data_IF_921163924983
#
_entry.id   IF_921163924983
#
_cell.length_a   1.000
_cell.length_b   1.000
_cell.length_c   1.000
_cell.angle_alpha   90.00
_cell.angle_beta   90.00
_cell.angle_gamma   90.00
#
_symmetry.space_group_name_H-M   'P 1'
#
loop_
_entity.id
_entity.type
_entity.pdbx_description
1 polymer ?
#
# COMPACT_ATOMS: atom_id res chain seq x y z
N UNK A 1 -24.16 -25.37 42.30
CA UNK A 1 -24.07 -24.18 42.39
C UNK A 1 -22.20 -23.31 42.07
N UNK A 2 -21.87 -22.76 40.94
CA UNK A 2 -20.87 -21.94 40.89
C UNK A 2 -20.52 -21.68 39.78
N UNK A 3 -21.17 -20.33 39.36
CA UNK A 3 -20.62 -19.76 37.74
C UNK A 3 -19.31 -19.72 37.05
N UNK A 4 -19.05 -19.63 36.11
CA UNK A 4 -17.72 -19.24 34.72
C UNK A 4 -18.05 -17.86 35.33
N UNK A 5 -16.85 -17.52 35.91
CA UNK A 5 -15.53 -16.39 36.06
C UNK A 5 -15.79 -15.65 34.31
N UNK A 6 -16.25 -14.40 34.62
CA UNK A 6 -16.44 -13.61 33.22
C UNK A 6 -14.89 -12.81 33.47
N UNK A 7 -13.89 -13.22 32.46
CA UNK A 7 -12.71 -12.25 32.71
C UNK A 7 -13.08 -10.86 31.87
N UNK A 8 -12.37 -9.68 32.60
CA UNK A 8 -12.68 -8.63 33.06
C UNK A 8 -12.26 -7.87 31.43
N UNK A 9 -12.84 -6.87 30.95
CA UNK A 9 -12.61 -6.05 29.90
C UNK A 9 -11.70 -5.32 30.41
N UNK A 10 -10.52 -5.45 29.74
CA UNK A 10 -9.40 -4.86 29.33
C UNK A 10 -10.08 -3.69 28.16
N UNK A 11 -9.39 -2.68 28.05
CA UNK A 11 -9.45 -1.81 27.29
C UNK A 11 -8.34 -1.37 26.56
N UNK A 12 -7.87 -1.78 25.67
CA UNK A 12 -6.28 -1.05 24.94
C UNK A 12 -7.07 0.14 23.82
N UNK A 13 -6.38 1.02 24.22
CA UNK A 13 -6.48 2.31 23.23
C UNK A 13 -5.75 2.36 22.22
N UNK A 14 -6.44 3.07 20.63
CA UNK A 14 -5.64 3.35 19.19
C UNK A 14 -5.68 2.53 18.53
N UNK A 15 -6.82 2.85 17.19
CA UNK A 15 -6.31 2.61 15.89
C UNK A 15 -6.53 1.56 15.31
N UNK A 16 -7.87 0.83 14.50
CA UNK A 16 -8.57 -0.16 14.16
C UNK A 16 -6.84 -0.22 12.26
N UNK A 17 -6.35 -1.42 13.15
CA UNK A 17 -5.31 -2.40 12.09
C UNK A 17 -6.05 -2.75 10.77
N UNK A 18 -5.22 -1.97 9.91
CA UNK A 18 -5.40 -2.32 8.50
C UNK A 18 -5.67 -4.14 8.20
N UNK A 19 -6.31 -4.76 8.15
CA UNK A 19 -6.89 -6.35 7.45
C UNK A 19 -5.29 -6.66 7.38
N UNK A 20 -4.62 -6.56 6.42
CA UNK A 20 -3.40 -7.17 5.91
C UNK A 20 -2.18 -7.30 7.00
N UNK A 21 -2.22 -6.58 8.41
CA UNK A 21 -1.41 -6.80 9.28
C UNK A 21 -1.88 -7.77 10.29
N UNK A 22 -3.11 -8.09 10.17
CA UNK A 22 -3.73 -9.26 10.92
C UNK A 22 -3.42 -10.40 10.40
N UNK A 23 -3.62 -10.36 9.04
CA UNK A 23 -3.79 -11.55 8.35
C UNK A 23 -2.85 -11.55 7.04
N UNK A 24 -1.88 -11.48 6.88
CA UNK A 24 -0.73 -11.78 5.85
C UNK A 24 -1.15 -12.58 4.88
N UNK A 25 -1.41 -13.81 5.24
CA UNK A 25 -1.48 -15.34 4.46
C UNK A 25 -2.61 -15.42 3.95
N UNK A 26 -3.74 -15.04 4.50
CA UNK A 26 -5.09 -14.64 4.10
C UNK A 26 -5.35 -14.00 2.71
N UNK A 27 -4.64 -12.56 2.92
CA UNK A 27 -4.70 -11.42 1.92
C UNK A 27 -3.69 -11.79 0.78
N UNK A 28 -2.57 -12.16 1.17
CA UNK A 28 -1.80 -12.55 0.36
C UNK A 28 -1.74 -14.03 -1.16
N UNK A 29 -2.25 -14.84 0.03
CA UNK A 29 -1.98 -16.48 -0.71
C UNK A 29 -3.65 -16.32 -1.33
N UNK A 30 -4.27 -15.48 -0.90
CA UNK A 30 -5.98 -15.82 -1.52
C UNK A 30 -6.57 -15.12 -2.34
N UNK A 31 -5.93 -13.96 -2.74
CA UNK A 31 -6.34 -12.26 -3.84
C UNK A 31 -5.31 -12.60 -4.26
N UNK A 32 -5.16 -11.97 -5.61
CA UNK A 32 -4.40 -11.72 -6.36
C UNK A 32 -3.40 -10.79 -6.01
N UNK A 33 -2.74 -10.98 -5.15
CA UNK A 33 -1.98 -10.32 -3.88
C UNK A 33 -0.63 -10.75 -4.14
N UNK A 34 0.37 -9.54 -4.50
CA UNK A 34 1.83 -10.23 -4.38
C UNK A 34 2.74 -9.44 -3.17
N UNK A 35 3.53 -10.07 -2.16
CA UNK A 35 4.33 -9.28 -0.96
C UNK A 35 5.45 -9.89 -1.54
N UNK A 36 6.52 -8.41 -1.76
CA UNK A 36 7.88 -8.83 -1.63
C UNK A 36 8.70 -8.32 -0.55
N UNK A 37 9.77 -9.00 -0.39
CA UNK A 37 10.45 -8.57 1.19
C UNK A 37 11.63 -8.71 0.11
N UNK A 38 12.41 -7.10 0.66
CA UNK A 38 14.02 -7.62 0.38
C UNK A 38 14.64 -7.99 1.37
N UNK A 39 15.73 -8.90 1.53
CA UNK A 39 15.97 -9.18 2.23
C UNK A 39 17.92 -9.18 2.04
N UNK A 40 18.60 -8.47 2.92
CA UNK A 40 20.23 -8.49 2.91
C UNK A 40 21.01 -9.88 2.86
N UNK A 41 21.56 -10.71 1.96
CA UNK A 41 22.18 -11.63 1.96
C UNK A 41 23.23 -12.59 3.25
N UNK A 42 23.54 -10.89 3.69
CA UNK A 42 25.23 -11.16 4.65
C UNK A 42 24.62 -11.46 6.11
N UNK A 43 23.25 -11.11 6.09
CA UNK A 43 22.96 -10.98 8.14
C UNK A 43 21.51 -11.88 8.42
N UNK A 44 20.58 -11.35 7.11
CA UNK A 44 19.14 -12.23 7.00
C UNK A 44 18.44 -11.04 7.10
N UNK A 45 18.73 -9.76 6.88
CA UNK A 45 17.97 -8.52 7.72
C UNK A 45 17.21 -7.87 6.85
N UNK A 46 15.92 -7.68 6.83
CA UNK A 46 14.91 -7.25 6.29
C UNK A 46 14.87 -6.08 5.62
N UNK A 47 15.26 -5.92 4.33
CA UNK A 47 15.91 -4.31 4.00
C UNK A 47 14.91 -3.40 3.64
N UNK A 48 13.96 -3.96 3.11
CA UNK A 48 12.56 -3.11 2.49
C UNK A 48 11.34 -4.66 2.54
N UNK A 49 9.95 -3.40 2.11
CA UNK A 49 9.03 -4.21 1.66
C UNK A 49 8.34 -3.76 0.62
N UNK A 50 7.55 -4.77 -0.10
CA UNK A 50 6.69 -3.43 -1.46
C UNK A 50 5.51 -4.89 -1.47
N UNK A 51 4.12 -4.05 -1.69
CA UNK A 51 3.38 -5.19 -1.75
C UNK A 51 2.39 -4.31 -2.98
N UNK A 52 1.93 -5.25 -3.91
CA UNK A 52 0.70 -4.86 -4.83
C UNK A 52 -0.72 -5.87 -4.57
N UNK A 53 -2.00 -5.34 -4.46
CA UNK A 53 -3.23 -6.38 -4.69
C UNK A 53 -4.34 -5.63 -5.39
N UNK A 54 -5.35 -6.50 -5.86
CA UNK A 54 -6.53 -5.92 -6.70
C UNK A 54 -7.29 -4.78 -6.26
N UNK A 55 -7.08 -3.93 -5.66
CA UNK A 55 -8.15 -3.27 -4.82
C UNK A 55 -7.83 -1.56 -5.26
N UNK A 56 -8.51 -1.09 -5.85
CA UNK A 56 -9.07 0.39 -5.72
C UNK A 56 -9.18 1.66 -5.10
N UNK A 57 -9.03 2.70 -4.08
CA UNK A 57 -9.43 3.53 -3.63
C UNK A 57 -10.67 3.31 -3.23
N UNK A 58 -11.07 2.83 -2.10
CA UNK A 58 -12.55 2.81 -1.47
C UNK A 58 -12.62 4.73 -1.25
N UNK A 59 -14.55 4.47 -1.64
CA UNK A 59 -15.06 5.28 -1.58
C UNK A 59 -16.10 5.48 -0.66
N UNK A 60 -16.45 5.97 0.76
CA UNK A 60 -15.71 6.69 1.76
C UNK A 60 -14.41 6.65 2.00
N UNK A 61 -13.20 7.15 2.06
CA UNK A 61 -12.94 8.03 2.35
C UNK A 61 -12.64 9.57 1.28
N UNK A 62 -11.78 8.30 0.24
CA UNK A 62 -11.57 9.12 -0.90
C UNK A 62 -12.30 9.52 -2.07
N UNK A 63 -12.35 10.83 -2.71
CA UNK A 63 -13.55 11.13 -4.32
C UNK A 63 -13.86 9.87 -4.85
N UNK A 64 -15.12 10.16 -4.72
CA UNK A 64 -16.30 9.32 -5.86
C UNK A 64 -15.43 8.72 -7.17
N UNK A 65 -15.03 9.86 -7.79
CA UNK A 65 -14.61 9.64 -9.37
C UNK A 65 -13.56 9.34 -9.27
N UNK A 66 -12.72 8.82 -7.94
CA UNK A 66 -11.03 7.86 -7.95
C UNK A 66 -11.56 6.81 -7.72
N UNK A 67 -12.01 6.48 -7.14
CA UNK A 67 -12.85 5.02 -6.96
C UNK A 67 -13.78 4.65 -8.05
N UNK A 68 -14.54 5.36 -8.91
CA UNK A 68 -14.65 5.39 -9.85
C UNK A 68 -13.74 5.07 -11.34
N UNK A 69 -12.54 5.75 -11.23
CA UNK A 69 -11.73 5.55 -12.64
C UNK A 69 -10.90 4.19 -11.97
N UNK A 70 -10.45 4.30 -11.28
CA UNK A 70 -9.56 2.67 -10.62
C UNK A 70 -10.74 2.08 -9.24
N UNK A 71 -11.22 1.40 -10.00
CA UNK A 71 -12.45 0.09 -9.44
C UNK A 71 -11.61 -1.13 -9.33
N UNK A 72 -11.84 -1.77 -8.06
CA UNK A 72 -11.45 -2.96 -7.61
C UNK A 72 -11.89 -4.35 -8.72
N UNK A 73 -10.62 -5.08 -8.69
CA UNK A 73 -10.57 -5.89 -9.68
C UNK A 73 -10.17 -5.78 -11.00
N UNK A 74 -9.88 -4.27 -11.17
CA UNK A 74 -9.15 -3.61 -12.70
C UNK A 74 -8.02 -3.12 -12.37
N UNK A 75 -8.06 -2.73 -10.90
CA UNK A 75 -6.63 -1.52 -10.42
C UNK A 75 -5.95 -2.66 -9.51
N UNK A 76 -4.39 -2.40 -10.05
CA UNK A 76 -3.37 -3.41 -9.13
C UNK A 76 -3.07 -1.78 -8.04
N UNK A 77 -2.99 -2.02 -6.92
CA UNK A 77 -2.47 -0.70 -6.11
C UNK A 77 -1.18 -1.36 -5.42
N UNK A 78 -0.44 -0.27 -5.44
CA UNK A 78 0.75 -0.43 -4.87
C UNK A 78 0.81 -0.15 -3.62
N UNK A 79 1.21 -0.77 -2.24
CA UNK A 79 0.86 -0.54 -0.82
C UNK A 79 2.45 -1.04 -0.21
N UNK A 80 2.25 -0.78 0.59
CA UNK A 80 3.18 -0.94 1.96
C UNK A 80 4.89 -1.08 1.57
N UNK A 81 5.00 -0.51 0.49
CA UNK A 81 6.53 0.56 0.53
C UNK A 81 7.68 1.11 0.94
N UNK A 82 8.74 0.01 1.69
CA UNK A 82 8.94 0.45 2.55
C UNK A 82 10.12 0.18 2.23
N UNK A 83 11.65 1.04 2.88
CA UNK A 83 13.10 0.55 2.65
C UNK A 83 13.76 1.52 4.01
N UNK A 84 14.32 0.20 4.77
CA UNK A 84 14.86 0.78 6.07
C UNK A 84 15.98 1.85 5.86
N UNK A 85 16.02 2.86 7.13
CA UNK A 85 17.17 3.93 6.72
C UNK A 85 18.15 3.68 6.24
N UNK A 86 18.71 2.64 6.87
CA UNK A 86 20.28 2.02 6.18
C UNK A 86 20.53 1.61 5.26
N UNK A 87 19.59 1.43 4.32
CA UNK A 87 19.24 0.40 2.97
C UNK A 87 18.88 1.49 1.34
N UNK A 88 18.16 2.63 1.97
CA UNK A 88 17.92 3.99 1.47
C UNK A 88 18.97 4.44 0.36
N UNK A 89 17.97 5.07 -0.72
CA UNK A 89 19.40 5.92 -1.85
C UNK A 89 20.09 5.07 -2.41
N UNK A 90 20.07 3.29 -2.56
CA UNK A 90 20.35 2.32 -3.26
C UNK A 90 19.60 2.21 -4.44
N UNK A 91 18.25 2.90 -4.44
CA UNK A 91 17.68 2.00 -5.64
C UNK A 91 16.82 0.98 -5.17
N UNK A 92 16.60 0.67 -3.96
CA UNK A 92 15.80 -1.12 -3.50
C UNK A 92 14.28 -0.52 -3.93
N UNK A 93 13.75 0.76 -3.34
CA UNK A 93 12.33 0.68 -3.42
C UNK A 93 12.14 0.82 -4.76
N UNK A 94 12.40 1.15 -5.76
CA UNK A 94 12.42 1.72 -7.24
C UNK A 94 12.47 -0.03 -7.74
N UNK A 95 13.64 -0.96 -7.28
CA UNK A 95 13.46 -2.33 -8.01
C UNK A 95 12.51 -2.67 -7.65
N UNK A 96 12.03 -3.19 -6.40
CA UNK A 96 10.75 -3.44 -5.75
C UNK A 96 9.71 -2.93 -6.55
N UNK A 97 9.35 -1.72 -6.55
CA UNK A 97 8.53 -1.12 -7.54
C UNK A 97 8.19 -1.78 -9.00
N UNK A 98 9.59 -1.40 -9.31
CA UNK A 98 9.42 -2.63 -10.96
C UNK A 98 9.26 -3.49 -10.68
N UNK A 99 9.34 -4.63 -10.14
CA UNK A 99 9.50 -6.11 -9.74
C UNK A 99 7.84 -6.11 -9.58
N UNK A 100 7.03 -5.22 -9.10
CA UNK A 100 5.67 -5.66 -8.56
C UNK A 100 4.66 -5.15 -10.29
N UNK A 101 5.27 -3.86 -10.70
CA UNK A 101 4.81 -3.45 -12.33
C UNK A 101 5.17 -4.59 -13.34
N UNK A 102 5.88 -4.88 -13.40
CA UNK A 102 6.40 -6.15 -14.33
C UNK A 102 4.88 -7.56 -14.09
N UNK A 103 4.88 -7.63 -12.62
CA UNK A 103 4.18 -8.69 -12.39
C UNK A 103 2.76 -8.84 -13.09
N UNK A 104 2.16 -6.60 -12.43
CA UNK A 104 0.93 -6.13 -12.92
C UNK A 104 1.00 -6.16 -14.53
N UNK A 105 1.96 -5.95 -15.21
CA UNK A 105 2.14 -6.14 -16.44
C UNK A 105 1.78 -7.99 -17.05
N UNK A 106 2.60 -8.45 -16.48
CA UNK A 106 2.57 -9.99 -17.00
C UNK A 106 1.02 -10.32 -16.69
N UNK A 107 0.54 -10.26 -15.76
CA UNK A 107 -1.23 -11.05 -14.87
C UNK A 107 -2.06 -10.49 -16.19
N UNK A 108 -1.95 -9.64 -16.94
CA UNK A 108 -2.77 -8.39 -17.98
C UNK A 108 -3.91 -8.24 -17.73
N UNK A 109 -4.27 -8.62 -16.66
CA UNK A 109 -5.90 -8.29 -15.90
C UNK A 109 -6.52 -6.82 -15.95
N UNK A 110 -5.37 -6.36 -15.45
CA UNK A 110 -4.77 -4.82 -14.58
C UNK A 110 -5.15 -3.74 -15.76
N UNK A 111 -6.09 -3.22 -15.66
CA UNK A 111 -5.99 -1.62 -16.86
C UNK A 111 -5.09 -0.44 -16.30
N UNK A 112 -4.82 -0.17 -14.89
CA UNK A 112 -4.30 0.86 -14.01
C UNK A 112 -3.22 0.42 -12.74
N UNK A 113 -2.02 0.76 -12.33
CA UNK A 113 -1.48 0.95 -11.59
C UNK A 113 -1.75 2.03 -10.43
N UNK A 114 -2.09 2.07 -9.43
CA UNK A 114 -2.36 2.89 -8.31
C UNK A 114 -1.98 3.35 -7.44
N UNK A 115 -1.71 4.15 -6.53
CA UNK A 115 -1.13 4.43 -5.18
C UNK A 115 -1.81 5.46 -4.11
N UNK A 116 -1.84 5.82 -3.09
CA UNK A 116 -2.19 6.98 -2.33
C UNK A 116 -0.91 6.91 -1.28
N UNK A 117 -0.52 7.98 -1.03
CA UNK A 117 0.44 8.40 -0.04
C UNK A 117 0.41 9.65 1.12
N UNK A 118 0.91 9.44 2.16
CA UNK A 118 0.44 10.25 3.09
C UNK A 118 1.82 11.90 3.02
N UNK A 119 1.57 12.82 2.05
CA UNK A 119 3.13 13.47 1.86
C UNK A 119 3.85 14.10 3.28
N UNK A 120 3.65 13.64 4.72
CA UNK A 120 3.77 13.75 6.02
C UNK A 120 5.25 13.02 6.14
N UNK A 121 4.91 11.32 5.07
CA UNK A 121 6.25 10.44 5.21
C UNK A 121 7.54 11.05 4.48
N UNK A 122 8.71 11.09 5.06
CA UNK A 122 9.84 11.63 4.84
C UNK A 122 10.15 11.13 3.42
N UNK A 123 9.96 11.71 1.85
CA UNK A 123 10.86 11.66 1.22
C UNK A 123 10.01 10.42 0.33
N UNK A 124 8.46 10.57 0.53
CA UNK A 124 7.22 10.08 -0.07
C UNK A 124 7.04 10.54 -1.09
N UNK A 125 6.80 11.94 -1.13
CA UNK A 125 6.25 12.71 -2.03
C UNK A 125 6.89 12.64 -3.48
N UNK A 126 8.08 13.30 -3.03
CA UNK A 126 9.47 13.32 -4.05
C UNK A 126 9.73 11.92 -4.76
N UNK A 127 9.20 10.62 -3.90
CA UNK A 127 10.16 9.42 -4.45
C UNK A 127 8.71 9.11 -5.48
N UNK A 128 7.47 9.33 -5.23
CA UNK A 128 6.41 9.08 -6.26
C UNK A 128 6.07 9.85 -7.06
N UNK A 129 6.19 11.24 -7.23
CA UNK A 129 6.55 12.18 -7.99
C UNK A 129 7.15 11.36 -9.24
N UNK A 130 8.48 11.03 -8.74
CA UNK A 130 9.59 10.16 -9.93
C UNK A 130 9.22 9.16 -10.45
N UNK A 131 7.87 8.48 -10.03
CA UNK A 131 7.51 7.44 -10.88
C UNK A 131 6.68 7.42 -11.38
N UNK A 132 5.17 8.33 -10.92
CA UNK A 132 4.04 8.27 -11.33
C UNK A 132 3.35 9.46 -11.35
N UNK A 133 2.68 9.83 -12.18
CA UNK A 133 1.69 11.27 -12.12
C UNK A 133 0.59 11.41 -11.06
N UNK A 134 0.92 12.60 -10.36
CA UNK A 134 -0.48 12.75 -9.43
C UNK A 134 -1.90 12.95 -9.94
N UNK A 135 -2.30 12.30 -9.33
CA UNK A 135 -3.93 12.82 -10.18
C UNK A 135 -4.36 13.24 -9.46
N UNK A 136 -4.44 13.18 -8.18
CA UNK A 136 -5.02 14.29 -7.09
C UNK A 136 -4.33 14.64 -5.50
N UNK A 137 -4.34 15.85 -5.40
CA UNK A 137 -3.70 15.92 -4.45
C UNK A 137 -4.75 17.23 -3.35
N UNK A 138 -5.03 16.00 -2.18
CA UNK A 138 -6.02 16.18 -1.67
C UNK A 138 -6.65 17.61 -0.95
N UNK A 139 -4.86 18.43 -0.40
CA UNK A 139 -4.61 19.83 -0.30
C UNK A 139 -5.08 20.71 -1.06
N UNK A 140 -5.25 20.42 -2.66
CA UNK A 140 -5.99 21.38 -3.53
C UNK A 140 -7.10 21.10 -3.55
N UNK A 141 -7.96 20.36 -2.98
CA UNK A 141 -9.80 19.88 -3.03
C UNK A 141 -10.10 20.60 -1.88
N UNK A 142 -11.44 21.21 -2.03
CA UNK A 142 -12.09 21.33 -0.23
C UNK A 142 -12.36 20.40 0.78
N UNK A 143 -11.87 20.93 2.15
CA UNK A 143 -11.58 20.01 3.22
C UNK A 143 -10.41 19.71 3.69
N UNK A 144 -10.28 18.61 4.60
CA UNK A 144 -9.00 18.60 5.44
C UNK A 144 -8.30 17.45 5.05
N UNK A 145 -8.48 16.80 4.05
CA UNK A 145 -7.35 15.77 3.36
C UNK A 145 -6.26 16.23 2.96
N UNK A 146 -5.06 15.31 3.19
CA UNK A 146 -3.90 15.89 2.80
C UNK A 146 -3.14 14.62 1.90
N UNK A 147 -4.07 13.27 1.55
CA UNK A 147 -3.64 11.80 0.64
C UNK A 147 -3.14 12.69 -0.45
N UNK A 148 -2.15 12.24 -1.18
CA UNK A 148 -1.40 12.52 -2.42
C UNK A 148 -2.20 11.01 -3.21
N UNK A 149 -2.42 11.14 -4.57
CA UNK A 149 -2.90 9.53 -5.01
C UNK A 149 -1.94 9.69 -6.55
N UNK A 150 -1.42 8.80 -6.66
CA UNK A 150 -0.27 8.86 -7.76
C UNK A 150 -1.43 7.48 -9.01
N UNK A 151 -1.45 7.88 -10.15
CA UNK A 151 -0.90 7.04 -11.65
C UNK A 151 0.11 6.56 -11.42
N UNK A 152 0.50 5.41 -11.76
CA UNK A 152 2.35 4.49 -12.44
C UNK A 152 2.25 4.16 -13.22
N UNK A 153 2.77 4.35 -14.29
CA UNK A 153 2.75 3.58 -15.59
C UNK A 153 2.90 2.17 -15.27
N UNK A 154 2.03 1.35 -16.15
CA UNK A 154 2.29 -0.14 -16.76
C UNK A 154 3.58 -0.38 -17.32
N UNK A 155 4.79 -1.51 -17.09
CA UNK A 155 6.26 -1.89 -17.45
C UNK A 155 6.01 -1.66 -18.83
#
# INVERSE_FOLDING_TARGET
CSTPSTATSGRAPFGRWHADIIDPGRLFAVTAAHLLVAVDERDGTVAGTAALDSRGPAHPPNPAWLAERYPSGETAQLRRVYVRPEYRRQGLARRLVRALLDFAAADGGYRAVYLHTDPGVPGAEPFWRSLGKAVCDEREEPGDGRVLHFEVPMA
#
